data_IF_796760419592
#
_entry.id   IF_796760419592
#
_cell.length_a   1.000
_cell.length_b   1.000
_cell.length_c   1.000
_cell.angle_alpha   90.00
_cell.angle_beta   90.00
_cell.angle_gamma   90.00
#
_symmetry.space_group_name_H-M   'P 1'
#
loop_
_entity.id
_entity.type
_entity.pdbx_description
1 polymer ?
#
# COMPACT_ATOMS: atom_id res chain seq x y z
N UNK A 1 0.57 29.95 23.05
CA UNK A 1 0.06 28.63 24.01
C UNK A 1 -0.81 27.26 22.88
N UNK A 2 -0.53 26.24 22.54
CA UNK A 2 -0.61 25.52 21.56
C UNK A 2 -2.17 24.99 22.29
N UNK A 3 -3.59 25.12 21.91
CA UNK A 3 -4.91 24.86 22.48
C UNK A 3 -5.35 23.82 21.70
N UNK A 4 -5.87 23.11 22.29
CA UNK A 4 -6.47 22.10 21.90
C UNK A 4 -8.53 21.88 22.60
N UNK A 5 -9.39 21.11 21.74
CA UNK A 5 -11.07 21.00 22.51
C UNK A 5 -10.73 19.82 22.66
N UNK A 6 -10.89 18.79 23.76
CA UNK A 6 -10.98 16.92 23.68
C UNK A 6 -12.64 17.06 22.85
N UNK A 7 -12.68 15.90 22.83
CA UNK A 7 -13.29 14.88 22.40
C UNK A 7 -13.62 13.72 22.78
N UNK A 8 -14.89 12.93 22.78
CA UNK A 8 -14.41 11.46 23.76
C UNK A 8 -13.64 10.51 22.52
N UNK A 9 -12.97 9.99 23.29
CA UNK A 9 -11.76 8.81 22.52
C UNK A 9 -12.59 7.47 22.02
N UNK A 10 -12.46 7.95 20.26
CA UNK A 10 -13.12 7.14 20.09
C UNK A 10 -12.46 5.78 19.85
N UNK A 11 -13.19 4.46 20.10
CA UNK A 11 -12.61 3.30 19.98
C UNK A 11 -11.90 3.36 18.75
N UNK A 12 -10.48 2.55 18.74
CA UNK A 12 -9.92 2.56 17.51
C UNK A 12 -10.32 1.92 16.91
N UNK A 13 -10.46 1.49 15.46
CA UNK A 13 -11.01 1.09 14.39
C UNK A 13 -10.56 -0.27 14.89
N UNK A 14 -11.53 -1.34 14.88
CA UNK A 14 -11.49 -2.53 14.67
C UNK A 14 -9.79 -2.99 13.66
N UNK A 15 -9.93 -3.69 13.73
CA UNK A 15 -8.11 -4.26 13.02
C UNK A 15 -8.81 -5.01 11.71
N UNK A 16 -8.65 -4.39 10.22
CA UNK A 16 -8.98 -5.37 9.25
C UNK A 16 -8.50 -7.11 9.45
N UNK A 17 -9.39 -7.69 9.19
CA UNK A 17 -9.19 -9.21 9.25
C UNK A 17 -8.13 -9.46 8.11
N UNK A 18 -7.46 -10.10 8.56
CA UNK A 18 -6.10 -10.92 7.83
C UNK A 18 -6.95 -11.45 6.49
N UNK A 19 -6.41 -11.32 5.22
CA UNK A 19 -6.95 -11.84 4.26
C UNK A 19 -6.26 -11.19 3.19
N UNK A 20 -6.75 -11.57 1.41
CA UNK A 20 -6.53 -10.73 -0.01
C UNK A 20 -7.92 -9.69 0.36
N UNK A 21 -6.72 -8.90 -0.49
CA UNK A 21 -7.75 -7.65 -0.99
C UNK A 21 -7.87 -6.81 -1.99
N UNK A 22 -8.96 -6.23 -2.71
CA UNK A 22 -8.39 -5.36 -3.39
C UNK A 22 -8.61 -3.78 -3.04
N UNK A 23 -7.83 -3.32 -3.33
CA UNK A 23 -7.35 -1.74 -2.86
C UNK A 23 -7.05 -0.54 -4.19
N UNK A 24 -7.94 0.74 -3.68
CA UNK A 24 -7.63 1.70 -4.29
C UNK A 24 -6.51 2.29 -3.36
N UNK A 25 -5.80 3.30 -4.10
CA UNK A 25 -4.66 4.65 -3.32
C UNK A 25 -5.54 5.82 -3.70
N UNK A 26 -6.05 6.13 -2.12
CA UNK A 26 -6.59 7.32 -2.14
C UNK A 26 -6.15 8.40 -1.71
N UNK A 27 -4.80 8.45 -1.43
CA UNK A 27 -4.08 9.45 -1.38
C UNK A 27 -2.48 8.76 -1.34
N UNK A 28 -1.30 9.47 -1.32
CA UNK A 28 -0.34 9.22 -1.83
C UNK A 28 0.99 10.53 -1.48
N UNK A 29 1.46 10.59 -0.51
CA UNK A 29 2.54 11.62 -0.07
C UNK A 29 3.78 11.35 -0.17
N UNK A 30 4.58 12.32 -0.46
CA UNK A 30 6.03 12.28 -0.34
C UNK A 30 6.27 13.08 0.85
N UNK A 31 7.41 12.16 1.56
CA UNK A 31 8.35 12.82 2.75
C UNK A 31 9.38 11.61 3.14
N UNK A 32 9.85 12.42 4.26
CA UNK A 32 11.07 11.62 5.07
C UNK A 32 10.45 10.70 6.03
N UNK A 33 11.08 9.69 6.07
CA UNK A 33 10.92 8.22 7.47
C UNK A 33 11.40 9.28 8.36
N UNK A 34 10.92 9.02 9.78
CA UNK A 34 11.20 9.40 10.95
C UNK A 34 12.27 8.89 11.53
N UNK A 35 13.00 8.00 11.36
CA UNK A 35 14.31 7.38 11.60
C UNK A 35 15.67 7.47 11.09
N UNK A 36 15.08 7.85 9.81
CA UNK A 36 16.59 7.65 9.31
C UNK A 36 16.69 9.01 7.86
N UNK A 37 15.39 9.48 7.66
CA UNK A 37 15.29 10.90 6.95
C UNK A 37 15.25 10.10 4.98
N UNK A 38 15.30 8.84 5.01
CA UNK A 38 15.19 8.37 3.96
C UNK A 38 14.07 8.60 3.12
N UNK A 39 14.27 9.30 1.91
CA UNK A 39 12.52 9.51 0.81
C UNK A 39 11.68 8.58 0.92
N UNK A 40 10.47 8.60 1.56
CA UNK A 40 9.47 7.60 1.35
C UNK A 40 8.23 8.52 0.47
N UNK A 41 7.34 7.36 -0.02
CA UNK A 41 6.15 8.08 -0.28
C UNK A 41 4.81 6.83 0.83
N UNK A 42 4.38 8.11 1.04
CA UNK A 42 3.51 7.45 2.57
C UNK A 42 1.71 6.91 1.35
N UNK A 43 1.64 5.80 1.56
CA UNK A 43 0.23 5.21 1.15
C UNK A 43 -0.79 5.43 1.77
N UNK A 44 -1.97 5.92 1.51
CA UNK A 44 -3.57 5.84 2.04
C UNK A 44 -4.20 4.85 0.95
N UNK A 45 -4.47 3.36 1.46
CA UNK A 45 -5.42 2.57 0.85
C UNK A 45 -6.86 2.57 1.32
N UNK A 46 -7.68 2.14 0.18
CA UNK A 46 -9.52 2.11 0.58
C UNK A 46 -9.20 0.37 -0.11
N UNK A 47 -9.59 0.02 1.12
CA UNK A 47 -10.33 -1.73 0.71
C UNK A 47 -11.27 -1.78 -0.19
N UNK A 48 -11.82 -3.32 -0.49
CA UNK A 48 -13.09 -3.17 -1.29
C UNK A 48 -14.17 -3.56 0.29
N UNK A 49 -13.76 -3.60 1.46
CA UNK A 49 -14.86 -3.61 1.93
C UNK A 49 -14.86 -2.01 3.14
N UNK A 50 -14.09 -1.01 2.34
CA UNK A 50 -14.49 0.51 3.18
C UNK A 50 -13.42 0.53 4.01
N UNK A 51 -12.93 -0.44 4.67
CA UNK A 51 -11.31 0.18 5.27
C UNK A 51 -10.33 0.85 4.74
N UNK A 52 -9.72 1.39 5.91
CA UNK A 52 -8.48 2.38 5.21
C UNK A 52 -7.26 1.55 5.98
N UNK A 53 -6.28 1.46 5.01
CA UNK A 53 -5.44 0.63 5.69
C UNK A 53 -3.99 2.08 5.03
N UNK A 54 -2.81 1.69 5.78
CA UNK A 54 -2.16 2.27 5.23
C UNK A 54 -0.56 2.06 5.02
N UNK A 55 0.56 1.98 4.01
CA UNK A 55 1.35 1.36 3.58
C UNK A 55 2.32 2.42 3.38
N UNK A 56 4.14 2.69 3.32
CA UNK A 56 5.05 2.88 3.13
C UNK A 56 5.92 2.10 1.84
N UNK A 57 6.19 2.79 1.03
CA UNK A 57 7.02 3.13 -0.06
C UNK A 57 8.36 3.56 0.37
N UNK A 58 9.52 2.74 0.77
CA UNK A 58 10.73 3.50 1.31
C UNK A 58 12.01 3.20 0.33
N UNK A 59 12.27 4.25 0.18
CA UNK A 59 13.41 4.04 -1.00
C UNK A 59 14.74 4.39 -0.49
N UNK A 60 14.37 3.23 -0.19
CA UNK A 60 16.48 1.96 0.03
C UNK A 60 16.37 1.03 -0.15
N UNK A 61 17.81 0.66 -0.31
CA UNK A 61 18.10 -0.10 -1.47
C UNK A 61 17.53 -1.98 -0.65
N UNK A 62 17.60 -1.88 0.55
CA UNK A 62 16.49 -2.76 1.64
C UNK A 62 15.48 -2.86 1.24
N UNK A 63 14.33 -2.01 1.17
CA UNK A 63 12.90 -1.85 0.94
C UNK A 63 12.38 -1.60 -0.76
N UNK A 64 12.94 -1.83 -1.84
CA UNK A 64 13.53 -1.74 -3.22
C UNK A 64 12.53 -3.00 -4.19
N UNK A 65 12.80 -4.26 -3.07
CA UNK A 65 11.35 -5.02 -3.32
C UNK A 65 10.41 -5.09 -3.28
N UNK A 66 10.00 -4.31 -2.23
CA UNK A 66 8.42 -4.20 -2.24
C UNK A 66 7.58 -2.92 -3.09
N UNK A 67 8.64 -1.95 -3.50
CA UNK A 67 8.60 -1.06 -4.36
C UNK A 67 8.48 -1.90 -5.75
N UNK A 68 9.34 -2.52 -6.34
CA UNK A 68 9.10 -3.53 -7.18
C UNK A 68 7.90 -4.18 -7.28
N UNK A 69 7.49 -5.09 -6.15
CA UNK A 69 6.31 -5.44 -6.01
C UNK A 69 5.28 -4.80 -6.20
N UNK A 70 5.02 -3.82 -5.55
CA UNK A 70 4.00 -2.66 -5.26
C UNK A 70 3.26 -2.21 -7.00
N UNK A 71 4.69 -1.94 -7.73
CA UNK A 71 4.95 -1.55 -9.31
C UNK A 71 4.21 -2.51 -9.92
N UNK A 72 4.72 -3.57 -9.76
CA UNK A 72 4.20 -4.83 -10.43
C UNK A 72 2.16 -5.13 -10.67
N UNK A 73 1.94 -4.96 -8.93
CA UNK A 73 0.75 -5.55 -8.63
C UNK A 73 -0.67 -3.96 -9.07
N UNK A 74 0.26 -2.96 -9.56
CA UNK A 74 -0.50 -1.66 -10.10
C UNK A 74 -0.59 -1.97 -11.58
N UNK A 75 0.52 -2.76 -12.26
CA UNK A 75 0.56 -2.75 -13.36
C UNK A 75 1.49 -1.98 -13.87
N UNK A 76 2.06 -1.61 -13.47
CA UNK A 76 3.48 -1.23 -13.99
C UNK A 76 4.16 -2.09 -14.72
N UNK A 77 5.04 -2.22 -15.70
CA UNK A 77 6.77 -3.17 -16.00
C UNK A 77 7.64 -2.94 -14.60
N UNK A 78 8.35 -3.90 -14.47
CA UNK A 78 9.26 -3.74 -13.57
C UNK A 78 10.47 -4.22 -14.53
N UNK A 79 11.93 -3.47 -15.34
CA UNK A 79 12.87 -4.06 -15.37
C UNK A 79 13.95 -4.14 -14.89
N UNK A 80 14.74 -4.92 -14.68
CA UNK A 80 16.00 -4.65 -14.00
C UNK A 80 17.08 -3.90 -14.21
N UNK A 81 17.94 -3.28 -13.19
CA UNK A 81 18.42 -2.12 -13.16
C UNK A 81 18.28 -0.86 -13.69
N UNK A 82 16.74 -0.69 -13.89
CA UNK A 82 16.16 0.62 -14.80
C UNK A 82 16.15 1.24 -13.29
N UNK A 83 16.81 2.54 -13.78
CA UNK A 83 16.44 4.10 -13.16
C UNK A 83 14.96 4.35 -13.28
N UNK A 84 14.14 4.51 -12.03
CA UNK A 84 12.68 4.70 -12.13
C UNK A 84 12.60 5.80 -11.26
N UNK A 85 11.77 6.45 -11.50
CA UNK A 85 10.81 8.07 -11.08
C UNK A 85 9.37 7.83 -10.55
N UNK A 86 9.45 7.70 -9.22
CA UNK A 86 7.99 7.81 -8.83
C UNK A 86 7.21 8.63 -8.28
N UNK A 87 6.45 9.19 -8.77
CA UNK A 87 5.84 10.28 -8.29
C UNK A 87 4.31 10.30 -7.58
N UNK A 88 4.02 10.67 -6.46
CA UNK A 88 3.61 10.56 -5.17
C UNK A 88 1.70 10.62 -5.99
N UNK A 89 1.46 11.65 -6.78
CA UNK A 89 0.26 12.17 -7.46
C UNK A 89 0.00 10.92 -8.43
N UNK A 90 1.04 10.55 -9.58
CA UNK A 90 0.49 9.57 -10.26
C UNK A 90 0.02 7.93 -9.83
N UNK A 91 0.32 8.22 -8.58
CA UNK A 91 0.29 6.82 -7.68
C UNK A 91 -1.88 6.86 -7.28
N UNK A 92 -2.27 7.97 -7.10
CA UNK A 92 -3.57 8.23 -6.72
C UNK A 92 -4.26 7.50 -7.92
N UNK A 93 -5.54 6.77 -6.96
CA UNK A 93 -6.59 5.85 -8.10
C UNK A 93 -6.18 4.54 -8.87
N UNK A 94 -4.92 4.42 -8.13
CA UNK A 94 -4.51 3.08 -8.98
C UNK A 94 -4.81 2.05 -8.29
N UNK A 95 -5.51 0.62 -8.63
CA UNK A 95 -5.90 -0.31 -8.10
C UNK A 95 -4.80 -1.43 -8.09
N UNK A 96 -4.87 -1.97 -6.94
CA UNK A 96 -3.47 -3.89 -6.67
C UNK A 96 -4.73 -4.49 -5.81
N UNK A 97 -3.87 -5.45 -5.80
CA UNK A 97 -4.35 -6.64 -4.89
C UNK A 97 -3.27 -6.93 -4.09
N UNK A 98 -3.66 -6.68 -2.56
CA UNK A 98 -2.89 -6.63 -1.46
C UNK A 98 -3.38 -7.72 -0.48
N UNK A 99 -1.89 -9.17 0.11
CA UNK A 99 -2.48 -9.84 1.27
C UNK A 99 -2.06 -8.48 2.49
N UNK A 100 -3.35 -8.73 3.71
CA UNK A 100 -3.11 -8.39 4.86
C UNK A 100 -3.11 -9.11 5.64
N UNK A 101 -2.01 -8.57 6.54
CA UNK A 101 -2.23 -9.71 7.85
C UNK A 101 -1.95 -8.53 9.47
N UNK A 102 -2.59 -9.07 10.49
CA UNK A 102 -2.54 -8.59 11.68
C UNK A 102 -1.12 -8.54 12.24
N UNK A 103 -0.68 -7.73 13.00
CA UNK A 103 0.51 -8.06 14.14
C UNK A 103 -0.01 -7.10 15.31
N UNK A 104 0.67 -7.75 16.73
CA UNK A 104 0.16 -7.27 17.86
C UNK A 104 1.75 -6.61 18.10
N UNK A 105 1.33 -5.72 18.30
CA UNK A 105 1.87 -4.59 19.09
C UNK A 105 1.65 -3.89 20.25
N UNK A 106 2.63 -4.52 21.46
CA UNK A 106 2.66 -3.44 22.79
C UNK A 106 0.45 -3.71 23.54
N UNK A 107 0.14 -5.25 22.56
CA UNK A 107 -1.25 -5.45 23.13
C UNK A 107 -2.52 -4.85 21.84
N UNK A 108 -1.93 -3.79 20.97
CA UNK A 108 -2.65 -3.64 20.23
C UNK A 108 -2.17 -4.44 18.53
N UNK A 109 -3.95 -4.71 17.97
CA UNK A 109 -4.02 -5.09 16.70
C UNK A 109 -3.30 -4.10 15.42
N UNK A 110 -2.40 -4.21 14.70
CA UNK A 110 -2.08 -3.32 13.93
C UNK A 110 -2.20 -4.03 12.55
N UNK A 111 -3.36 -3.74 11.56
CA UNK A 111 -3.07 -4.42 10.26
C UNK A 111 -1.92 -3.67 9.19
N UNK A 112 -1.52 -4.78 8.24
CA UNK A 112 -0.38 -3.97 7.24
C UNK A 112 -0.46 -4.65 6.49
N UNK A 113 -0.02 -4.28 5.13
CA UNK A 113 0.16 -5.02 4.28
C UNK A 113 1.73 -5.48 4.22
N UNK A 114 1.47 -7.13 3.87
CA UNK A 114 2.21 -7.91 4.13
C UNK A 114 2.99 -8.41 2.88
N UNK A 115 2.42 -8.45 1.26
CA UNK A 115 2.41 -8.20 0.10
C UNK A 115 1.68 -7.48 -0.97
N UNK A 116 2.19 -7.29 -1.68
CA UNK A 116 2.08 -6.47 -3.16
C UNK A 116 1.44 -7.78 -4.57
N UNK A 117 0.40 -8.21 -4.29
CA UNK A 117 -0.36 -9.38 -5.23
C UNK A 117 0.03 -8.75 -7.08
N UNK A 118 0.26 -9.80 -7.58
CA UNK A 118 0.67 -9.27 -9.37
C UNK A 118 -0.57 -9.42 -9.53
N UNK A 119 -0.96 -8.54 -10.85
CA UNK A 119 -2.41 -8.96 -11.36
C UNK A 119 -2.33 -10.39 -11.85
N UNK A 120 -3.44 -11.00 -11.58
CA UNK A 120 -3.86 -12.16 -12.12
C UNK A 120 -3.42 -12.04 -13.76
N UNK A 121 -2.36 -13.43 -14.51
CA UNK A 121 -2.38 -13.07 -15.63
C UNK A 121 -3.64 -13.11 -16.35
N UNK A 122 -3.69 -12.60 -17.63
CA UNK A 122 -5.08 -12.60 -18.23
C UNK A 122 -5.21 -14.34 -18.89
N UNK A 123 -5.93 -14.73 -18.61
CA UNK A 123 -6.36 -16.26 -19.16
C UNK A 123 -6.81 -16.31 -20.41
N UNK A 124 -5.43 -16.92 -21.08
CA UNK A 124 -5.46 -16.93 -22.59
C UNK A 124 -6.91 -17.64 -23.20
N UNK A 125 -7.70 -16.69 -23.42
CA UNK A 125 -9.21 -17.06 -24.10
C UNK A 125 -8.71 -17.92 -25.31
N UNK A 126 -7.95 -19.11 -25.51
CA UNK A 126 -7.65 -20.01 -26.48
C UNK A 126 -8.41 -20.15 -27.42
N UNK A 127 -8.97 -19.68 -28.58
CA UNK A 127 -9.49 -20.28 -29.41
C UNK A 127 -11.25 -20.60 -29.76
N UNK A 128 -12.05 -19.21 -30.01
CA UNK A 128 -12.62 -18.73 -31.08
C UNK A 128 -12.43 -18.53 -32.39
N UNK A 129 -12.74 -19.31 -33.36
CA UNK A 129 -12.84 -19.57 -34.51
C UNK A 129 -14.22 -17.73 -35.10
N UNK A 130 -13.95 -17.06 -35.98
CA UNK A 130 -14.93 -16.37 -36.27
C UNK A 130 -15.96 -16.78 -37.42
#
# INVERSE_FOLDING_TARGET
>A
MPSYKASEPSVAPEAVKPGEYHCEIINAEEGKSQSGGNPIISLKLRLENEAVLYDRLVFTPSAFWKIDSFRAAIGQKVVPDEEVNIEADELVGKTARIRVVNETYEGRQRSKVAAWLMPAKPEKRDGLPF
#
